data_IF_562693838948
#
_entry.id   IF_562693838948
#
_cell.length_a   1.000
_cell.length_b   1.000
_cell.length_c   1.000
_cell.angle_alpha   90.00
_cell.angle_beta   90.00
_cell.angle_gamma   90.00
#
_symmetry.space_group_name_H-M   'P 1'
#
loop_
_entity.id
_entity.type
_entity.pdbx_description
1 polymer ?
#
# COMPACT_ATOMS: atom_id res chain seq x y z
N UNK A 1 10.29 -5.37 -3.25
CA UNK A 1 9.02 -6.44 -2.45
C UNK A 1 10.09 -7.53 -2.89
N UNK A 2 9.80 -8.24 -1.69
CA UNK A 2 10.34 -9.76 -2.12
C UNK A 2 9.45 -10.33 -2.69
N UNK A 3 9.07 -10.64 -3.48
CA UNK A 3 8.24 -12.09 -4.51
C UNK A 3 8.10 -13.36 -3.77
N UNK A 4 8.93 -13.39 -2.63
CA UNK A 4 8.92 -14.95 -1.99
C UNK A 4 7.80 -14.70 -0.62
N UNK A 5 7.91 -13.44 -0.17
CA UNK A 5 7.28 -13.48 1.00
C UNK A 5 5.55 -12.61 0.87
N UNK A 6 4.83 -13.14 1.20
CA UNK A 6 2.76 -12.94 1.48
C UNK A 6 2.82 -11.50 1.82
N UNK A 7 3.53 -11.41 3.09
CA UNK A 7 3.66 -10.05 3.80
C UNK A 7 4.42 -8.60 3.82
N UNK A 8 3.41 -7.57 3.49
CA UNK A 8 3.94 -6.76 3.30
C UNK A 8 4.70 -5.88 4.53
N UNK A 9 5.45 -4.77 4.36
CA UNK A 9 5.73 -4.00 5.43
C UNK A 9 5.01 -2.82 5.49
N UNK A 10 3.91 -1.97 6.68
CA UNK A 10 3.48 -0.90 5.95
C UNK A 10 4.25 0.08 7.10
N UNK A 11 4.41 1.46 6.58
CA UNK A 11 5.52 1.85 7.04
C UNK A 11 4.30 3.11 7.75
N UNK A 12 4.48 3.16 9.50
CA UNK A 12 3.55 4.07 10.08
C UNK A 12 4.34 5.07 10.68
N UNK A 13 4.14 6.10 10.66
CA UNK A 13 4.62 7.30 11.26
C UNK A 13 4.06 7.39 12.77
N UNK A 14 4.43 7.67 13.89
CA UNK A 14 3.21 8.15 15.49
C UNK A 14 3.79 9.35 15.23
N UNK A 15 2.45 10.16 15.22
CA UNK A 15 2.14 11.66 15.05
C UNK A 15 1.99 12.03 16.35
N UNK A 16 1.51 11.44 17.75
CA UNK A 16 1.28 11.47 19.10
C UNK A 16 0.90 9.96 19.84
N UNK A 17 1.60 10.40 20.85
CA UNK A 17 1.40 10.01 22.13
C UNK A 17 2.40 8.84 22.08
N UNK A 18 2.26 7.08 22.64
CA UNK A 18 3.14 6.42 22.61
C UNK A 18 2.45 5.05 22.36
N UNK A 19 3.85 4.30 21.18
CA UNK A 19 3.22 2.84 20.91
C UNK A 19 4.35 1.81 22.13
N UNK A 20 3.06 0.91 22.32
CA UNK A 20 3.40 -0.40 23.21
C UNK A 20 3.38 -1.82 21.78
N UNK A 21 3.93 -2.40 21.85
CA UNK A 21 3.89 -3.82 21.07
C UNK A 21 2.51 -4.17 21.76
N UNK A 22 1.93 -4.81 21.05
CA UNK A 22 0.20 -5.74 21.27
C UNK A 22 -1.43 -4.35 21.10
N UNK A 23 -0.72 -3.51 21.02
CA UNK A 23 -1.53 -2.13 21.62
C UNK A 23 -2.55 -2.93 20.57
N UNK A 24 -3.93 -2.48 20.48
CA UNK A 24 -4.97 -2.48 19.28
C UNK A 24 -5.60 -0.70 18.70
N UNK A 25 -5.39 -0.74 17.90
CA UNK A 25 -5.86 0.30 17.04
C UNK A 25 -6.97 0.31 16.36
N UNK A 26 -7.59 1.51 15.64
CA UNK A 26 -8.25 1.74 14.84
C UNK A 26 -8.02 2.02 13.53
N UNK A 27 -8.38 1.07 12.41
CA UNK A 27 -7.86 1.86 11.14
C UNK A 27 -9.04 2.75 10.63
N UNK A 28 -9.57 4.14 10.33
CA UNK A 28 -10.33 5.01 10.75
C UNK A 28 -10.87 4.90 9.13
N UNK A 29 -10.52 4.65 8.08
CA UNK A 29 -10.87 4.19 7.05
C UNK A 29 -12.14 3.42 6.70
N UNK A 30 -11.93 2.11 7.70
CA UNK A 30 -12.95 1.01 7.73
C UNK A 30 -13.37 0.66 8.66
N UNK A 31 -13.32 1.53 9.74
CA UNK A 31 -13.57 1.51 11.35
C UNK A 31 -13.70 -0.20 11.90
N UNK A 32 -12.20 -0.90 11.22
CA UNK A 32 -11.64 -2.19 11.91
C UNK A 32 -10.78 -1.63 12.98
N UNK A 33 -11.01 -2.61 13.99
CA UNK A 33 -9.57 -3.03 14.83
C UNK A 33 -8.55 -3.70 14.20
N UNK A 34 -7.18 -3.56 14.97
CA UNK A 34 -6.20 -4.01 14.41
C UNK A 34 -5.04 -4.43 15.59
N UNK A 35 -4.62 -5.54 15.68
CA UNK A 35 -3.86 -5.77 16.92
C UNK A 35 -2.16 -5.47 16.30
N UNK A 36 -1.54 -4.63 16.62
CA UNK A 36 0.03 -4.52 16.22
C UNK A 36 0.85 -4.97 16.79
N UNK A 37 0.82 -6.60 16.28
CA UNK A 37 1.71 -7.26 17.38
C UNK A 37 3.17 -7.78 17.03
N UNK A 38 3.31 -7.45 15.57
CA UNK A 38 4.44 -7.71 15.06
C UNK A 38 5.06 -6.24 14.16
N UNK A 39 5.82 -5.62 14.96
CA UNK A 39 6.46 -4.58 15.00
C UNK A 39 7.52 -4.33 15.02
N UNK A 40 8.36 -3.79 13.67
CA UNK A 40 9.57 -3.93 13.80
C UNK A 40 10.18 -2.42 13.43
N UNK A 41 11.52 -1.90 13.84
CA UNK A 41 12.17 -0.59 13.52
C UNK A 41 13.28 -0.66 12.55
N UNK A 42 13.77 -0.55 11.72
CA UNK A 42 14.69 -0.44 10.66
C UNK A 42 15.81 0.58 11.33
N UNK A 43 16.63 -0.17 11.32
CA UNK A 43 17.99 0.41 12.17
C UNK A 43 19.49 0.14 11.01
N UNK A 44 19.46 1.01 10.10
CA UNK A 44 20.63 0.58 9.46
C UNK A 44 20.20 -0.54 8.25
N UNK A 45 20.86 -1.25 8.28
CA UNK A 45 20.42 -2.75 7.90
C UNK A 45 20.07 -3.70 8.67
N UNK A 46 19.74 -3.88 9.88
CA UNK A 46 19.05 -4.93 10.54
C UNK A 46 17.51 -4.24 11.05
N UNK A 47 16.98 -5.56 11.23
CA UNK A 47 14.80 -5.24 11.41
C UNK A 47 15.49 -5.99 12.64
N UNK A 48 15.16 -4.72 13.90
CA UNK A 48 15.02 -4.86 15.27
C UNK A 48 13.23 -4.95 15.70
N UNK A 49 13.04 -5.99 16.96
CA UNK A 49 11.73 -5.89 17.27
C UNK A 49 11.40 -4.56 18.13
N UNK A 50 10.66 -3.99 17.81
CA UNK A 50 9.92 -2.56 18.90
C UNK A 50 9.04 -2.74 19.81
N UNK A 51 9.61 -3.01 21.00
CA UNK A 51 8.22 -2.77 22.08
C UNK A 51 7.83 -1.51 22.39
N UNK A 52 8.62 -0.33 22.81
CA UNK A 52 7.95 0.52 22.60
C UNK A 52 8.67 1.75 21.37
N UNK A 53 7.81 3.05 21.34
CA UNK A 53 8.36 3.72 20.02
C UNK A 53 7.51 5.32 20.66
N UNK A 54 7.96 6.16 20.26
CA UNK A 54 7.52 7.57 20.97
C UNK A 54 6.98 8.59 19.55
N UNK A 55 6.02 9.58 19.59
CA UNK A 55 5.86 10.37 18.22
C UNK A 55 6.90 10.74 18.17
N UNK A 56 6.91 10.63 16.94
CA UNK A 56 8.30 11.01 15.58
C UNK A 56 8.59 9.85 14.75
N UNK A 57 8.36 8.70 15.68
CA UNK A 57 9.22 7.32 15.18
C UNK A 57 8.10 7.07 13.86
N UNK A 58 9.14 6.28 13.67
CA UNK A 58 8.33 5.13 12.32
C UNK A 58 9.04 3.76 12.61
N UNK A 59 7.80 3.43 12.57
CA UNK A 59 7.57 1.87 12.98
C UNK A 59 7.05 1.12 11.49
N UNK A 60 7.48 -0.03 11.68
CA UNK A 60 7.39 -1.30 10.24
C UNK A 60 6.19 -2.23 10.83
N UNK A 61 4.94 -2.27 10.45
CA UNK A 61 3.96 -3.23 10.85
C UNK A 61 3.38 -3.59 10.02
N UNK A 62 3.93 -5.32 10.15
CA UNK A 62 3.46 -6.76 9.20
C UNK A 62 2.06 -6.04 8.41
N UNK A 63 1.96 -6.21 7.12
CA UNK A 63 1.12 -6.43 6.65
C UNK A 63 0.24 -7.07 5.71
N UNK A 64 -0.61 -7.90 5.39
CA UNK A 64 -1.16 -8.86 5.07
C UNK A 64 -1.96 -8.59 3.89
N UNK A 65 -2.09 -7.10 3.48
CA UNK A 65 -2.80 -6.38 2.63
C UNK A 65 -4.63 -5.63 3.09
N UNK A 66 -4.02 -4.89 4.40
CA UNK A 66 -5.05 -4.26 5.01
C UNK A 66 -5.03 -2.91 5.03
N UNK A 67 -3.43 -2.52 5.10
CA UNK A 67 -3.14 -1.16 4.77
C UNK A 67 -3.13 -0.02 3.63
N UNK A 68 -3.59 1.00 3.88
CA UNK A 68 -2.92 1.42 2.01
C UNK A 68 -2.48 2.67 2.52
N UNK A 69 -1.74 3.50 1.55
CA UNK A 69 -0.79 4.69 1.93
C UNK A 69 -1.84 5.93 2.26
N UNK A 70 -1.75 6.88 3.30
CA UNK A 70 -2.80 7.34 3.66
C UNK A 70 -3.32 7.09 5.02
N UNK A 71 -3.33 6.26 4.82
CA UNK A 71 -4.13 5.80 6.46
C UNK A 71 -4.09 6.31 7.17
N UNK A 72 -5.27 6.05 8.53
CA UNK A 72 -5.18 6.75 9.48
C UNK A 72 -5.56 5.79 10.78
N UNK A 73 -4.16 5.77 11.69
CA UNK A 73 -4.50 4.62 12.91
C UNK A 73 -4.79 5.52 14.15
N UNK A 74 -5.84 5.00 14.68
CA UNK A 74 -5.99 5.83 16.23
C UNK A 74 -6.58 5.02 17.33
N UNK A 75 -5.89 5.51 18.56
CA UNK A 75 -6.40 4.77 19.55
C UNK A 75 -7.77 5.00 20.62
N UNK A 76 -8.46 4.03 20.69
CA UNK A 76 -10.11 4.55 21.33
C UNK A 76 -11.00 4.63 20.35
N UNK A 77 -11.74 5.75 20.56
CA UNK A 77 -12.82 5.75 20.32
C UNK A 77 -12.95 7.13 19.19
N UNK A 78 -11.30 8.15 19.20
CA UNK A 78 -11.49 8.63 17.99
C UNK A 78 -11.44 8.92 16.92
N UNK A 79 -12.35 9.43 15.98
CA UNK A 79 -12.47 9.55 14.96
C UNK A 79 -11.71 10.46 13.92
N UNK A 80 -10.45 10.80 14.30
CA UNK A 80 -9.38 11.54 13.83
C UNK A 80 -9.43 10.82 12.36
N UNK A 81 -8.97 11.48 11.21
CA UNK A 81 -8.92 11.23 10.05
C UNK A 81 -7.05 12.83 9.78
N UNK A 82 -6.40 12.06 9.29
CA UNK A 82 -5.57 12.97 8.30
C UNK A 82 -5.90 13.45 6.71
N UNK A 83 -5.80 14.52 6.58
CA UNK A 83 -6.22 14.81 4.87
C UNK A 83 -4.99 14.08 4.65
N UNK A 84 -5.65 13.53 2.93
CA UNK A 84 -5.28 12.73 2.26
C UNK A 84 -4.23 13.11 2.03
N UNK A 85 -3.01 12.44 1.50
CA UNK A 85 -1.77 12.83 0.61
C UNK A 85 -2.19 13.15 -0.68
N UNK A 86 -1.40 14.38 -1.05
CA UNK A 86 -1.92 15.31 -2.57
C UNK A 86 -1.60 13.59 -3.42
N UNK A 87 -2.53 13.58 -4.12
CA UNK A 87 -2.05 12.66 -5.44
C UNK A 87 -2.20 13.93 -6.58
N UNK A 88 -1.30 13.57 -7.48
CA UNK A 88 -0.85 14.04 -8.72
C UNK A 88 -1.78 13.74 -9.86
N UNK A 89 -2.39 14.28 -10.66
CA UNK A 89 -3.37 14.00 -11.81
C UNK A 89 -2.41 13.39 -12.71
N UNK A 90 -2.98 12.41 -13.28
CA UNK A 90 -1.75 11.28 -14.45
C UNK A 90 -2.08 11.95 -15.75
N UNK A 91 -0.41 12.35 -16.13
CA UNK A 91 -0.62 12.82 -17.44
C UNK A 91 -0.50 12.04 -18.61
N UNK A 92 -0.68 10.58 -18.36
CA UNK A 92 -0.40 9.69 -19.29
C UNK A 92 -0.97 8.62 -19.04
N UNK A 93 -1.18 7.65 -20.25
CA UNK A 93 -2.58 6.52 -19.67
C UNK A 93 -1.79 5.82 -20.70
N UNK A 94 -1.80 4.39 -19.86
CA UNK A 94 -1.99 3.21 -20.68
C UNK A 94 -2.90 2.05 -20.55
N UNK A 95 -3.56 1.46 -21.84
CA UNK A 95 -4.38 0.42 -21.80
C UNK A 95 -3.42 -0.62 -21.87
N UNK A 96 -4.25 -1.54 -20.56
CA UNK A 96 -3.59 -2.54 -19.88
C UNK A 96 -4.31 -4.24 -20.35
N UNK A 97 -3.89 -5.29 -20.49
CA UNK A 97 -4.59 -6.54 -20.45
C UNK A 97 -3.97 -7.73 -20.10
N UNK A 98 -4.45 -8.80 -19.58
CA UNK A 98 -3.56 -9.83 -19.77
C UNK A 98 -3.68 -10.55 -20.90
N UNK A 99 -2.53 -10.94 -21.09
CA UNK A 99 -1.91 -11.70 -22.00
C UNK A 99 -2.67 -13.10 -22.62
N UNK A 100 -2.82 -14.03 -21.30
CA UNK A 100 -3.44 -14.82 -21.06
C UNK A 100 -4.91 -15.03 -20.50
N UNK A 101 -6.23 -15.27 -20.87
CA UNK A 101 -7.14 -15.13 -19.87
C UNK A 101 -7.40 -16.15 -18.87
N UNK A 102 -6.32 -17.28 -18.81
CA UNK A 102 -5.83 -18.18 -17.61
C UNK A 102 -5.19 -17.36 -16.34
N UNK A 103 -4.79 -16.25 -16.69
CA UNK A 103 -3.77 -16.01 -15.61
C UNK A 103 -4.70 -14.57 -15.42
N UNK A 104 -5.61 -14.10 -15.62
CA UNK A 104 -6.90 -12.84 -15.92
C UNK A 104 -7.17 -12.71 -14.16
N UNK A 105 -7.00 -13.45 -13.30
CA UNK A 105 -7.01 -13.62 -11.59
C UNK A 105 -5.96 -12.55 -10.72
N UNK A 106 -4.84 -13.23 -11.54
CA UNK A 106 -3.41 -12.93 -11.24
C UNK A 106 -2.76 -11.42 -11.46
N UNK A 107 -3.51 -10.86 -12.51
CA UNK A 107 -3.39 -9.85 -13.48
C UNK A 107 -4.49 -8.89 -13.07
N UNK A 108 -5.31 -9.32 -12.12
CA UNK A 108 -6.02 -8.52 -11.38
C UNK A 108 -5.43 -8.04 -10.12
N UNK A 109 -5.29 -8.92 -9.54
CA UNK A 109 -4.54 -8.60 -8.15
C UNK A 109 -3.24 -8.31 -8.11
N UNK A 110 -2.82 -8.35 -9.48
CA UNK A 110 -1.27 -7.71 -9.43
C UNK A 110 -1.58 -6.26 -9.56
N UNK A 111 -2.09 -5.57 -10.39
CA UNK A 111 -2.84 -4.50 -10.89
C UNK A 111 -3.55 -3.79 -9.27
N UNK A 112 -4.45 -4.67 -8.29
CA UNK A 112 -4.88 -4.03 -7.46
C UNK A 112 -4.00 -3.77 -6.38
N UNK A 113 -2.87 -4.41 -6.45
CA UNK A 113 -1.63 -4.28 -5.23
C UNK A 113 -0.59 -3.03 -5.76
N UNK A 114 -0.23 -3.18 -7.00
CA UNK A 114 0.10 -1.38 -7.49
C UNK A 114 -0.69 -0.38 -6.94
N UNK A 115 -1.80 -0.28 -7.21
CA UNK A 115 -2.45 0.56 -7.18
C UNK A 115 -2.51 0.93 -5.38
N UNK A 116 -2.50 -0.15 -4.56
CA UNK A 116 -2.67 0.19 -3.17
C UNK A 116 -1.52 0.58 -2.70
N UNK A 117 -0.44 0.26 -3.59
CA UNK A 117 1.00 0.65 -3.43
C UNK A 117 1.03 2.43 -3.29
N UNK A 118 0.24 2.82 -3.98
CA UNK A 118 -0.11 4.34 -4.81
C UNK A 118 0.93 4.88 -5.86
N UNK A 119 1.61 3.24 -6.29
CA UNK A 119 2.56 3.63 -7.45
C UNK A 119 1.74 4.05 -9.33
N UNK A 120 0.73 4.03 -8.95
CA UNK A 120 -0.36 3.83 -10.38
C UNK A 120 -1.75 4.34 -9.79
N UNK A 121 -2.63 4.67 -11.15
CA UNK A 121 -3.95 4.88 -10.37
C UNK A 121 -4.60 3.93 -12.04
N UNK A 122 -5.43 3.27 -11.56
CA UNK A 122 -6.32 2.64 -12.13
C UNK A 122 -7.78 3.35 -12.76
N UNK A 123 -8.36 3.00 -13.57
CA UNK A 123 -9.16 3.42 -14.71
C UNK A 123 -10.14 2.32 -15.58
N UNK A 124 -11.50 2.15 -15.30
CA UNK A 124 -12.21 1.38 -16.19
C UNK A 124 -12.50 2.87 -16.84
N UNK A 125 -12.66 1.75 -18.03
CA UNK A 125 -13.48 2.74 -19.33
C UNK A 125 -14.99 2.14 -19.24
N UNK A 126 -16.07 2.90 -18.75
CA UNK A 126 -17.24 2.42 -18.88
C UNK A 126 -18.32 1.73 -19.70
N UNK A 127 -17.21 2.23 -21.53
CA UNK A 127 -18.00 1.35 -22.37
C UNK A 127 -17.75 0.14 -23.10
N UNK A 128 -16.40 0.10 -22.45
CA UNK A 128 -15.63 -1.21 -22.66
C UNK A 128 -15.18 -2.29 -22.24
N UNK A 129 -15.26 -1.24 -20.54
CA UNK A 129 -14.55 -2.61 -19.64
C UNK A 129 -13.45 -3.05 -19.77
N UNK A 130 -12.29 -1.86 -20.27
CA UNK A 130 -10.95 -1.54 -20.61
C UNK A 130 -10.32 -1.14 -19.36
N UNK A 131 -9.40 -1.86 -18.72
CA UNK A 131 -8.23 -1.03 -18.09
C UNK A 131 -7.51 -0.29 -18.54
N UNK A 132 -7.39 1.05 -17.75
CA UNK A 132 -6.63 1.89 -17.92
C UNK A 132 -5.52 2.33 -16.85
N UNK A 133 -4.40 2.41 -16.70
CA UNK A 133 -3.15 2.95 -15.98
C UNK A 133 -3.02 4.23 -16.06
N UNK A 134 -3.21 5.04 -15.29
CA UNK A 134 -2.82 6.49 -15.44
C UNK A 134 -1.63 6.60 -14.44
N UNK A 135 -0.38 7.85 -14.85
CA UNK A 135 0.87 7.37 -14.61
C UNK A 135 1.01 9.37 -14.22
N UNK A 136 1.93 9.71 -13.88
CA UNK A 136 2.52 11.34 -14.07
C UNK A 136 3.86 11.28 -14.87
N UNK A 137 4.37 10.16 -15.26
CA UNK A 137 5.35 9.52 -16.08
C UNK A 137 5.89 9.01 -16.76
N UNK A 138 6.40 8.76 -17.84
CA UNK A 138 6.71 7.18 -18.24
C UNK A 138 7.44 6.43 -17.28
N UNK A 139 8.36 7.01 -16.52
CA UNK A 139 9.63 6.11 -15.32
C UNK A 139 8.48 5.20 -14.51
N UNK A 140 6.96 5.70 -14.07
CA UNK A 140 5.92 5.29 -13.48
C UNK A 140 5.59 3.82 -13.82
N UNK A 141 5.41 3.82 -15.03
CA UNK A 141 5.45 2.75 -16.29
C UNK A 141 6.63 1.78 -15.69
N UNK A 142 7.42 1.71 -15.98
CA UNK A 142 8.90 1.15 -16.52
C UNK A 142 8.93 0.55 -14.80
N UNK A 143 8.65 1.27 -14.01
CA UNK A 143 8.96 0.73 -12.23
C UNK A 143 7.51 -0.34 -12.32
N UNK A 144 6.51 -0.19 -12.19
CA UNK A 144 5.63 -0.80 -12.64
C UNK A 144 6.01 -2.34 -13.65
N UNK A 145 6.72 -2.46 -14.49
CA UNK A 145 6.77 -3.27 -15.65
C UNK A 145 8.26 -4.28 -15.23
N UNK A 146 9.02 -3.67 -14.17
CA UNK A 146 10.03 -4.45 -13.52
C UNK A 146 9.30 -4.69 -12.54
N UNK A 147 8.75 -4.23 -11.37
CA UNK A 147 8.05 -5.09 -10.22
C UNK A 147 7.32 -5.86 -10.43
N UNK A 148 6.90 -6.19 -11.96
CA UNK A 148 5.51 -7.06 -12.37
C UNK A 148 6.12 -7.67 -13.63
N UNK A 149 6.91 -8.59 -13.44
CA UNK A 149 7.20 -9.71 -14.50
C UNK A 149 6.00 -10.65 -15.48
N UNK A 150 5.22 -10.11 -14.37
CA UNK A 150 3.95 -11.35 -14.86
C UNK A 150 2.63 -10.10 -15.69
N UNK A 151 3.48 -9.08 -15.49
CA UNK A 151 1.94 -7.90 -16.81
C UNK A 151 3.14 -7.79 -17.87
N UNK A 152 2.75 -8.72 -18.79
CA UNK A 152 3.14 -8.12 -20.08
C UNK A 152 2.60 -7.03 -20.74
N UNK A 153 2.35 -5.86 -20.66
CA UNK A 153 1.44 -4.86 -20.90
C UNK A 153 1.78 -4.34 -22.70
N UNK A 154 0.64 -4.28 -23.49
CA UNK A 154 0.68 -4.35 -24.58
C UNK A 154 0.71 -3.43 -25.32
#
# INVERSE_FOLDING_TARGET
>A
MDPRHRDRIAFVRIVSGEFERGMSVNLTRTGKGAKLSNVTQFMAESRENVENAVAGDIIGVYDTGTYQVGDTLTVGKNKFEFEPLPTFTPELFMKVSAKNVMKQKSFHKGIEQLVQEGAIQLYTNYQTGEYMLGAVGQLQFEVVWKMNTMLKLL
#
